data_IF_199578171219
#
_entry.id   IF_199578171219
#
_cell.length_a   1.000
_cell.length_b   1.000
_cell.length_c   1.000
_cell.angle_alpha   90.00
_cell.angle_beta   90.00
_cell.angle_gamma   90.00
#
_symmetry.space_group_name_H-M   'P 1'
#
loop_
_entity.id
_entity.type
_entity.pdbx_description
1 polymer ?
#
# COMPACT_ATOMS: atom_id res chain seq x y z
N UNK A 1 17.88 -58.40 14.61
CA UNK A 1 17.47 -57.93 13.96
C UNK A 1 17.32 -56.66 14.01
N UNK A 2 18.42 -55.71 13.46
CA UNK A 2 18.30 -53.85 13.68
C UNK A 2 16.86 -53.53 13.23
N UNK A 3 15.65 -53.63 13.39
CA UNK A 3 14.47 -51.96 12.82
C UNK A 3 15.38 -50.88 12.54
N UNK A 4 15.49 -50.80 11.31
CA UNK A 4 15.99 -49.64 10.89
C UNK A 4 14.46 -48.58 10.76
N UNK A 5 14.38 -47.67 11.77
CA UNK A 5 13.47 -46.78 12.14
C UNK A 5 12.83 -45.83 10.52
N UNK A 6 11.86 -45.78 10.03
CA UNK A 6 11.22 -45.21 8.90
C UNK A 6 12.29 -43.71 8.76
N UNK A 7 12.62 -42.99 7.62
CA UNK A 7 13.24 -41.94 7.35
C UNK A 7 12.21 -40.75 7.37
N UNK A 8 12.19 -39.76 8.26
CA UNK A 8 11.53 -39.12 8.25
C UNK A 8 11.52 -38.06 7.03
N UNK A 9 10.26 -38.13 5.60
CA UNK A 9 10.02 -37.14 4.82
C UNK A 9 10.27 -35.70 5.44
N UNK A 10 11.31 -35.32 5.10
CA UNK A 10 11.66 -33.97 5.44
C UNK A 10 10.44 -33.25 4.81
N UNK A 11 9.64 -32.26 5.30
CA UNK A 11 8.69 -31.48 4.21
C UNK A 11 9.70 -30.64 3.77
N UNK A 12 9.34 -30.58 2.60
CA UNK A 12 9.92 -29.13 1.72
C UNK A 12 8.92 -27.74 2.13
N UNK A 13 10.29 -27.15 3.19
CA UNK A 13 9.58 -25.49 3.19
C UNK A 13 10.65 -24.59 2.54
N UNK A 14 9.55 -23.70 2.32
CA UNK A 14 10.87 -22.24 1.44
C UNK A 14 10.27 -20.79 2.83
N UNK A 15 12.11 -20.67 3.08
CA UNK A 15 11.62 -19.46 3.40
C UNK A 15 11.87 -18.03 2.14
N UNK A 16 10.99 -17.32 1.90
CA UNK A 16 11.59 -16.41 0.86
C UNK A 16 11.75 -16.97 -0.36
N UNK A 17 12.33 -15.93 -1.46
CA UNK A 17 12.94 -16.38 -2.53
C UNK A 17 13.61 -15.33 -2.83
N UNK A 18 14.86 -15.37 -3.77
CA UNK A 18 15.48 -14.00 -4.31
C UNK A 18 15.04 -13.53 -5.42
N UNK A 19 14.82 -12.37 -5.60
CA UNK A 19 14.68 -11.36 -6.34
C UNK A 19 15.47 -11.70 -8.06
N UNK A 20 14.97 -12.01 -9.08
CA UNK A 20 15.52 -12.31 -10.26
C UNK A 20 16.45 -10.60 -10.57
N UNK A 21 17.50 -10.84 -11.45
CA UNK A 21 18.42 -9.99 -11.80
C UNK A 21 18.19 -8.40 -12.08
N UNK A 22 16.83 -8.77 -12.68
CA UNK A 22 15.97 -7.54 -13.20
C UNK A 22 14.88 -6.84 -12.32
N UNK A 23 14.66 -6.94 -10.80
CA UNK A 23 14.34 -7.01 -9.86
C UNK A 23 15.00 -6.10 -8.80
N UNK A 24 15.03 -4.82 -8.67
CA UNK A 24 15.77 -3.86 -7.53
C UNK A 24 15.39 -4.41 -6.47
N UNK A 25 15.47 -4.93 -4.78
CA UNK A 25 15.16 -5.00 -4.37
C UNK A 25 15.05 -3.49 -3.64
N UNK A 26 13.65 -3.04 -2.61
CA UNK A 26 13.81 -1.62 -2.70
C UNK A 26 14.76 -1.40 -1.36
N UNK A 27 14.59 -2.18 -0.45
CA UNK A 27 16.03 -1.71 0.88
C UNK A 27 17.59 -2.04 0.50
N UNK A 28 17.91 -2.48 -1.12
CA UNK A 28 18.95 -2.32 -1.43
C UNK A 28 19.56 -0.82 -1.87
N UNK A 29 20.95 -0.67 -1.40
CA UNK A 29 21.71 0.76 -1.96
C UNK A 29 20.97 1.58 -2.90
N UNK A 30 20.83 0.44 -4.67
CA UNK A 30 20.07 0.74 -4.90
C UNK A 30 18.58 1.47 -5.25
N UNK A 31 18.13 0.61 -4.81
CA UNK A 31 16.47 0.84 -4.24
C UNK A 31 16.40 2.23 -3.37
N UNK A 32 17.28 2.26 -2.48
CA UNK A 32 17.13 3.50 -2.09
C UNK A 32 17.92 4.52 -3.03
N UNK A 33 18.66 4.40 -3.46
CA UNK A 33 18.99 5.53 -4.25
C UNK A 33 17.62 6.17 -5.34
N UNK A 34 17.30 4.99 -5.77
CA UNK A 34 15.93 5.24 -7.02
C UNK A 34 14.78 5.85 -6.04
N UNK A 35 14.67 5.66 -4.45
CA UNK A 35 13.49 6.04 -3.97
C UNK A 35 13.51 7.24 -3.94
N UNK A 36 15.34 7.63 -3.03
CA UNK A 36 15.42 9.05 -2.94
C UNK A 36 15.57 10.21 -4.11
N UNK A 37 15.93 9.64 -5.57
CA UNK A 37 16.14 10.20 -6.46
C UNK A 37 14.30 10.54 -7.51
N UNK A 38 13.49 9.65 -7.27
CA UNK A 38 12.31 9.75 -7.24
C UNK A 38 11.48 10.57 -6.22
N UNK A 39 11.71 10.50 -4.63
CA UNK A 39 11.03 11.58 -4.18
C UNK A 39 11.60 12.92 -4.12
N UNK A 40 13.06 13.07 -4.43
CA UNK A 40 13.24 14.40 -4.66
C UNK A 40 13.06 15.60 -6.27
N UNK A 41 12.06 14.75 -7.42
CA UNK A 41 12.27 14.68 -8.30
C UNK A 41 11.06 16.45 -8.56
N UNK A 42 11.09 16.93 -9.29
CA UNK A 42 10.61 17.93 -9.75
C UNK A 42 9.23 18.06 -9.39
N UNK A 43 8.42 16.64 -9.92
CA UNK A 43 6.88 16.09 -9.87
C UNK A 43 6.79 15.35 -8.48
N UNK A 44 7.95 14.80 -7.71
CA UNK A 44 7.84 14.12 -7.06
C UNK A 44 6.70 12.61 -7.06
N UNK A 45 7.44 11.79 -7.64
CA UNK A 45 6.40 10.39 -7.74
C UNK A 45 6.33 9.39 -6.59
N UNK A 46 6.66 9.85 -5.47
CA UNK A 46 6.65 9.13 -4.28
C UNK A 46 5.68 9.35 -3.23
N UNK A 47 4.46 10.63 -4.18
CA UNK A 47 3.63 10.38 -3.41
C UNK A 47 2.14 9.52 -2.64
N UNK A 48 2.33 8.94 -3.45
CA UNK A 48 1.41 7.53 -2.84
C UNK A 48 1.67 6.81 -2.10
N UNK A 49 3.04 6.71 -2.32
CA UNK A 49 4.00 5.68 -1.58
C UNK A 49 3.87 5.71 0.47
N UNK A 50 3.54 6.75 0.59
CA UNK A 50 3.48 7.50 2.10
C UNK A 50 2.21 6.98 2.79
N UNK A 51 0.99 6.97 2.08
CA UNK A 51 -0.07 5.83 2.78
C UNK A 51 -0.45 4.72 2.46
N UNK A 52 0.29 4.21 1.47
CA UNK A 52 0.52 2.75 0.92
C UNK A 52 1.26 1.78 1.73
N UNK A 53 2.36 2.82 2.41
CA UNK A 53 3.23 2.21 3.14
C UNK A 53 2.96 2.25 4.93
N UNK A 54 2.34 3.29 5.44
CA UNK A 54 1.29 2.98 6.71
C UNK A 54 0.00 1.80 6.85
N UNK A 55 -0.20 1.57 5.23
CA UNK A 55 -1.42 -0.14 5.51
C UNK A 55 -0.72 -1.25 4.90
N UNK A 56 0.80 -1.15 4.77
CA UNK A 56 1.25 -2.47 4.43
C UNK A 56 1.38 -3.53 5.02
N UNK A 57 0.22 -4.52 4.30
CA UNK A 57 0.49 -5.73 5.03
C UNK A 57 1.24 -7.03 4.04
N UNK A 58 0.69 -7.85 4.85
CA UNK A 58 1.09 -9.41 4.41
C UNK A 58 0.08 -10.17 3.73
N UNK A 59 -0.32 -10.61 2.79
CA UNK A 59 -1.40 -10.98 2.52
C UNK A 59 -1.54 -12.38 3.37
N UNK A 60 -2.76 -12.95 3.74
CA UNK A 60 -3.08 -13.63 4.79
C UNK A 60 -3.12 -15.27 4.77
N UNK A 61 -3.31 -15.04 3.30
CA UNK A 61 -3.25 -16.52 2.57
C UNK A 61 -2.52 -16.38 1.16
N UNK A 62 -2.16 -17.22 0.89
CA UNK A 62 -1.20 -17.44 -0.56
C UNK A 62 -1.85 -16.99 -1.67
N UNK A 63 -3.38 -17.21 -1.62
CA UNK A 63 -4.68 -16.92 -2.90
C UNK A 63 -5.05 -15.58 -2.81
N UNK A 64 -4.41 -14.90 -1.33
CA UNK A 64 -5.17 -13.56 -0.91
C UNK A 64 -4.56 -12.03 -1.69
N UNK A 65 -3.56 -12.43 -1.88
CA UNK A 65 -3.18 -11.20 -2.64
C UNK A 65 -3.73 -10.05 -3.65
N UNK A 66 -4.65 -10.70 -4.09
CA UNK A 66 -6.09 -9.32 -4.62
C UNK A 66 -6.44 -8.70 -3.40
N UNK A 67 -7.25 -9.41 -2.36
CA UNK A 67 -7.87 -8.88 -1.38
C UNK A 67 -7.10 -8.31 -0.41
N UNK A 68 -5.38 -8.91 -0.28
CA UNK A 68 -5.04 -8.02 0.81
C UNK A 68 -4.31 -6.63 -0.20
N UNK A 69 -4.31 -6.83 -1.36
CA UNK A 69 -3.74 -5.39 -2.23
C UNK A 69 -5.00 -4.66 -1.88
N UNK A 70 -6.14 -4.65 -2.34
CA UNK A 70 -7.23 -4.23 -2.29
C UNK A 70 -7.58 -3.61 -0.42
N UNK A 71 -7.46 -4.46 0.56
CA UNK A 71 -8.13 -3.74 1.49
C UNK A 71 -6.19 -2.75 1.88
N UNK A 72 -5.64 -2.70 1.60
CA UNK A 72 -4.29 -2.30 1.50
C UNK A 72 -4.74 -0.71 1.13
N UNK A 73 -5.22 -0.64 -0.67
CA UNK A 73 -5.67 0.50 -0.79
C UNK A 73 -6.74 0.98 -0.57
N UNK A 74 -7.92 0.84 -0.17
CA UNK A 74 -8.67 1.19 0.58
C UNK A 74 -8.59 1.98 2.08
N UNK A 75 -7.95 1.02 2.68
CA UNK A 75 -6.96 2.42 3.90
C UNK A 75 -6.43 3.29 3.46
N UNK A 76 -5.96 3.52 2.81
CA UNK A 76 -4.78 4.01 2.02
C UNK A 76 -5.48 5.12 1.32
N UNK A 77 -6.65 5.44 0.83
CA UNK A 77 -7.69 5.89 0.30
C UNK A 77 -8.29 6.83 1.46
N UNK A 78 -8.61 6.21 2.86
CA UNK A 78 -8.75 6.67 3.62
C UNK A 78 -10.92 6.44 3.26
N UNK A 79 -10.76 5.08 2.86
CA UNK A 79 -12.71 4.66 3.36
C UNK A 79 -12.96 4.15 3.73
N UNK A 80 -13.96 4.83 4.19
CA UNK A 80 -14.32 3.50 5.77
C UNK A 80 -15.41 2.64 5.17
N UNK A 81 -15.25 1.27 6.01
CA UNK A 81 -16.07 0.29 5.65
C UNK A 81 -17.55 0.54 5.88
N UNK A 82 -18.07 1.23 6.41
CA UNK A 82 -19.57 1.65 7.01
C UNK A 82 -19.91 0.13 7.92
N UNK A 83 -18.54 -0.90 8.45
CA UNK A 83 -19.00 -1.58 9.49
C UNK A 83 -18.41 -1.86 9.85
N UNK A 84 -18.10 -2.84 11.13
CA UNK A 84 -17.61 -3.38 12.11
C UNK A 84 -16.42 -4.17 11.54
N UNK A 85 -15.58 -3.95 11.88
CA UNK A 85 -14.26 -4.87 11.86
C UNK A 85 -13.56 -5.73 13.06
N UNK A 86 -13.02 -5.06 13.95
CA UNK A 86 -12.92 -5.76 15.09
C UNK A 86 -13.53 -4.62 16.83
N UNK A 87 -14.34 -5.04 17.50
CA UNK A 87 -14.74 -4.47 18.41
C UNK A 87 -15.82 -3.32 18.42
N UNK A 88 -15.27 -1.92 18.70
CA UNK A 88 -15.71 -0.54 18.01
C UNK A 88 -15.18 -0.12 16.99
N UNK A 89 -13.94 -0.38 16.48
CA UNK A 89 -13.28 -0.44 14.70
C UNK A 89 -13.52 -0.46 14.00
N UNK A 90 -13.62 0.36 12.72
CA UNK A 90 -13.93 -0.24 11.22
C UNK A 90 -12.66 0.23 10.71
N UNK A 91 -12.14 -0.84 10.04
CA UNK A 91 -10.83 -0.84 9.01
C UNK A 91 -11.10 -1.93 7.95
N UNK A 92 -10.69 -1.78 6.89
CA UNK A 92 -10.28 -2.85 5.90
C UNK A 92 -9.37 -3.62 5.99
N UNK A 93 -9.84 -5.06 6.40
CA UNK A 93 -9.10 -6.24 6.27
C UNK A 93 -9.93 -7.06 5.14
N UNK A 94 -8.82 -8.15 4.71
CA UNK A 94 -9.24 -9.47 3.60
C UNK A 94 -10.66 -10.21 3.84
N UNK A 95 -11.13 -10.32 5.16
CA UNK A 95 -12.35 -10.57 5.85
C UNK A 95 -13.58 -10.10 5.68
N UNK A 96 -13.55 -9.16 5.57
CA UNK A 96 -14.22 -8.21 4.82
C UNK A 96 -14.88 -8.17 3.15
N UNK A 97 -14.22 -8.79 2.42
CA UNK A 97 -14.36 -8.94 1.19
C UNK A 97 -15.80 -10.31 0.32
N UNK A 98 -16.54 -9.84 1.16
CA UNK A 98 -17.60 -11.15 0.25
C UNK A 98 -18.80 -10.64 -0.36
N UNK A 99 -19.03 -9.36 -0.79
CA UNK A 99 -20.02 -9.26 -2.16
C UNK A 99 -19.98 -10.36 -3.24
N UNK A 100 -18.82 -10.21 -3.89
CA UNK A 100 -18.82 -10.62 -5.27
C UNK A 100 -18.42 -11.87 -5.32
N UNK A 101 -17.48 -12.70 -4.35
CA UNK A 101 -17.12 -14.43 -4.30
C UNK A 101 -16.82 -14.30 -2.72
N UNK A 102 -17.02 -15.36 -2.53
CA UNK A 102 -16.93 -16.13 -1.08
C UNK A 102 -15.41 -16.05 -0.62
N UNK A 103 -14.98 -15.92 0.40
CA UNK A 103 -14.13 -15.90 0.83
C UNK A 103 -13.22 -17.49 0.76
N UNK A 104 -14.41 -18.30 0.63
CA UNK A 104 -13.92 -19.70 0.59
C UNK A 104 -13.35 -20.17 -0.66
N UNK A 105 -14.04 -19.96 -1.43
CA UNK A 105 -13.86 -19.77 -3.19
C UNK A 105 -12.04 -18.47 -3.65
N UNK A 106 -12.11 -17.70 -3.17
CA UNK A 106 -10.74 -16.98 -3.12
C UNK A 106 -9.93 -17.61 -2.47
N UNK A 107 -9.60 -18.17 -1.23
CA UNK A 107 -9.02 -19.20 -0.40
C UNK A 107 -8.40 -20.35 -1.36
N UNK A 108 -9.13 -20.89 -2.41
CA UNK A 108 -8.67 -22.16 -3.39
C UNK A 108 -8.17 -21.29 -4.21
N UNK A 109 -8.93 -20.18 -5.25
CA UNK A 109 -8.18 -20.09 -6.57
C UNK A 109 -8.14 -19.00 -6.74
N UNK A 110 -8.02 -17.59 -5.85
CA UNK A 110 -7.34 -16.45 -5.69
C UNK A 110 -9.03 -15.19 -6.40
N UNK A 111 -8.04 -14.39 -6.80
CA UNK A 111 -9.32 -13.41 -7.79
C UNK A 111 -9.12 -13.24 -8.89
N UNK A 112 -10.28 -12.84 -9.75
CA UNK A 112 -9.57 -12.24 -11.41
C UNK A 112 -9.89 -10.78 -10.90
N UNK A 113 -9.69 -10.51 -12.02
CA UNK A 113 -9.31 -8.87 -12.14
C UNK A 113 -11.11 -8.55 -12.08
N UNK A 114 -11.83 -8.90 -12.77
CA UNK A 114 -13.28 -8.72 -12.84
C UNK A 114 -13.89 -8.57 -11.29
N UNK A 115 -13.60 -9.67 -10.09
CA UNK A 115 -13.85 -10.09 -9.04
C UNK A 115 -13.14 -8.85 -8.28
N UNK A 116 -12.05 -8.55 -8.51
CA UNK A 116 -11.27 -7.35 -7.87
C UNK A 116 -11.91 -6.33 -7.86
N UNK A 117 -12.68 -5.68 -9.06
CA UNK A 117 -12.98 -4.74 -9.76
C UNK A 117 -14.54 -4.89 -8.70
N UNK A 118 -15.40 -5.72 -9.01
CA UNK A 118 -16.70 -5.52 -8.54
C UNK A 118 -16.77 -5.38 -6.79
N UNK A 119 -15.74 -6.14 -6.34
CA UNK A 119 -14.75 -5.97 -5.12
C UNK A 119 -14.56 -3.95 -4.50
N UNK A 120 -13.49 -3.79 -5.19
CA UNK A 120 -13.73 -2.45 -5.01
C UNK A 120 -15.21 -1.88 -5.40
N UNK A 121 -15.86 -1.96 -5.88
CA UNK A 121 -16.96 -0.86 -6.55
C UNK A 121 -18.07 -1.14 -5.05
N UNK A 122 -18.18 -2.31 -4.92
CA UNK A 122 -19.41 -2.79 -3.67
C UNK A 122 -18.66 -2.04 -2.27
N UNK A 123 -17.61 -1.84 -2.45
CA UNK A 123 -16.85 -1.35 -1.82
C UNK A 123 -16.75 0.55 -1.20
N UNK A 124 -17.41 0.91 -2.07
CA UNK A 124 -17.96 2.34 -2.52
C UNK A 124 -16.71 3.16 -3.62
N UNK A 125 -15.72 2.14 -3.82
CA UNK A 125 -14.53 3.02 -4.72
C UNK A 125 -14.53 2.91 -6.10
N UNK A 126 -14.49 4.43 -6.69
CA UNK A 126 -14.87 4.50 -8.22
C UNK A 126 -12.97 3.52 -9.08
N UNK A 127 -13.57 3.28 -9.56
CA UNK A 127 -12.37 2.12 -10.29
C UNK A 127 -12.69 2.48 -12.59
N UNK A 128 -11.47 2.65 -12.59
CA UNK A 128 -10.89 2.92 -14.05
C UNK A 128 -10.24 1.75 -14.15
N UNK A 129 -10.51 0.62 -15.59
CA UNK A 129 -9.94 -0.66 -15.72
C UNK A 129 -9.69 -0.45 -16.78
N UNK A 130 -8.58 -0.87 -17.17
CA UNK A 130 -7.46 -1.23 -18.69
C UNK A 130 -6.87 -2.41 -18.67
N UNK A 131 -7.31 -3.22 -19.89
CA UNK A 131 -6.43 -4.61 -20.29
C UNK A 131 -5.61 -4.20 -20.59
N UNK A 132 -4.73 -4.91 -21.07
CA UNK A 132 -3.72 -4.48 -21.58
C UNK A 132 -3.87 -5.63 -23.21
N UNK A 133 -4.74 -5.05 -23.70
CA UNK A 133 -5.27 -5.42 -25.14
C UNK A 133 -4.29 -4.56 -26.10
N UNK A 134 -4.38 -4.49 -27.21
CA UNK A 134 -3.65 -3.81 -28.31
C UNK A 134 -4.00 -2.60 -28.43
N UNK A 135 -5.09 -1.80 -27.57
CA UNK A 135 -5.41 -0.92 -27.76
C UNK A 135 -4.99 -0.04 -26.46
N UNK A 136 -4.30 -0.61 -26.16
CA UNK A 136 -3.28 0.21 -24.37
C UNK A 136 -2.29 0.13 -24.95
N UNK A 137 -1.50 1.22 -24.34
CA UNK A 137 -0.08 1.47 -25.21
C UNK A 137 0.76 1.59 -24.32
N UNK A 138 2.17 0.96 -24.06
CA UNK A 138 3.04 1.42 -22.44
C UNK A 138 2.91 2.85 -22.40
N UNK A 139 2.93 4.04 -23.57
CA UNK A 139 2.84 5.66 -23.22
C UNK A 139 1.77 5.92 -22.47
N UNK A 140 0.61 5.26 -22.51
CA UNK A 140 -0.73 5.42 -21.46
C UNK A 140 -0.64 4.80 -20.62
N UNK A 141 0.01 4.14 -19.83
CA UNK A 141 0.15 3.22 -19.20
C UNK A 141 0.89 4.21 -18.60
N UNK A 142 2.54 4.56 -19.17
CA UNK A 142 3.28 5.40 -18.06
C UNK A 142 2.90 6.55 -17.52
N UNK A 143 1.59 6.98 -18.32
CA UNK A 143 0.79 8.27 -18.27
C UNK A 143 -0.11 8.69 -16.77
N UNK A 144 -0.81 7.05 -17.04
CA UNK A 144 -1.51 6.58 -15.75
C UNK A 144 -0.61 6.77 -14.49
N UNK A 145 0.72 5.91 -14.38
CA UNK A 145 1.76 5.99 -13.62
C UNK A 145 2.09 7.24 -12.80
N UNK A 146 2.38 7.82 -13.89
CA UNK A 146 3.10 9.56 -13.48
C UNK A 146 1.77 10.06 -12.32
N UNK A 147 0.49 10.50 -13.10
CA UNK A 147 -0.39 10.79 -12.59
C UNK A 147 -0.45 10.61 -11.46
N UNK A 148 -0.73 8.81 -10.85
CA UNK A 148 -1.02 8.48 -9.87
C UNK A 148 -0.03 8.69 -8.63
N UNK A 149 1.46 8.50 -9.17
CA UNK A 149 2.54 8.71 -8.10
C UNK A 149 2.49 9.76 -7.63
N UNK A 150 2.10 10.97 -8.92
CA UNK A 150 2.45 12.41 -8.29
C UNK A 150 1.13 13.03 -7.42
N UNK A 151 0.69 12.41 -6.97
CA UNK A 151 -0.62 12.77 -5.94
C UNK A 151 -0.86 11.34 -4.88
N UNK A 152 -2.14 11.88 -4.23
CA UNK A 152 -2.07 10.45 -3.23
C UNK A 152 -3.75 10.18 -3.07
N UNK A 153 -4.31 11.09 -4.08
CA UNK A 153 -5.99 11.04 -4.75
C UNK A 153 -6.12 9.47 -5.47
N UNK A 154 -5.54 8.58 -6.02
CA UNK A 154 -5.83 7.54 -6.72
C UNK A 154 -4.63 6.70 -6.64
N UNK A 155 -4.57 5.65 -6.63
CA UNK A 155 -4.00 4.17 -6.68
C UNK A 155 -3.94 3.78 -7.59
N UNK A 156 -2.80 3.29 -8.49
CA UNK A 156 -2.67 2.06 -9.58
C UNK A 156 -2.61 0.49 -9.07
N UNK A 157 -3.33 -0.48 -9.18
CA UNK A 157 -3.19 -1.44 -8.76
C UNK A 157 -3.18 -2.43 -9.73
N UNK A 158 -1.64 -3.20 -10.36
CA UNK A 158 -1.82 -3.71 -11.04
C UNK A 158 -2.43 -5.51 -11.21
N UNK A 159 -2.69 -6.41 -12.08
CA UNK A 159 -3.31 -7.66 -11.91
C UNK A 159 -1.87 -8.08 -13.10
N UNK A 160 -0.71 -8.91 -12.74
CA UNK A 160 0.21 -9.14 -13.84
C UNK A 160 0.83 -10.70 -14.07
N UNK A 161 1.46 -11.06 -14.57
CA UNK A 161 2.18 -12.60 -14.59
C UNK A 161 3.59 -12.40 -14.23
N UNK A 162 4.03 -12.84 -12.85
CA UNK A 162 5.00 -13.00 -12.71
C UNK A 162 6.11 -13.91 -13.00
N UNK A 163 5.59 -14.58 -13.97
CA UNK A 163 6.69 -15.66 -14.96
C UNK A 163 7.55 -14.29 -15.57
N UNK A 164 6.76 -13.38 -16.32
CA UNK A 164 7.39 -12.37 -17.00
C UNK A 164 8.56 -11.77 -16.45
N UNK A 165 8.54 -11.63 -15.20
CA UNK A 165 9.44 -10.75 -14.13
C UNK A 165 10.43 -12.26 -13.73
N UNK A 166 10.26 -13.05 -14.24
CA UNK A 166 11.19 -13.98 -13.64
C UNK A 166 10.66 -14.41 -12.14
N UNK A 167 9.59 -14.39 -11.67
CA UNK A 167 9.28 -14.78 -10.39
C UNK A 167 8.63 -16.26 -10.47
N UNK A 168 8.84 -16.58 -8.96
CA UNK A 168 8.07 -17.87 -9.15
C UNK A 168 6.76 -17.83 -8.65
N UNK A 169 5.76 -18.49 -9.35
CA UNK A 169 4.31 -18.44 -9.20
C UNK A 169 4.00 -17.79 -10.45
N UNK A 170 2.16 -17.38 -10.78
CA UNK A 170 1.82 -16.85 -12.18
C UNK A 170 1.15 -15.14 -11.65
N UNK A 171 -0.22 -15.13 -11.87
CA UNK A 171 -0.86 -14.22 -11.25
C UNK A 171 -0.47 -14.02 -9.84
N UNK A 172 -0.91 -12.01 -10.19
CA UNK A 172 -0.30 -11.86 -9.17
C UNK A 172 -0.97 -10.29 -9.10
N UNK A 173 -1.43 -9.74 -7.48
CA UNK A 173 -1.75 -8.27 -7.39
C UNK A 173 -1.14 -7.59 -6.81
N UNK A 174 -0.78 -6.01 -7.09
CA UNK A 174 -0.31 -5.42 -6.21
C UNK A 174 -0.15 -4.20 -6.38
N UNK A 175 -0.10 -2.85 -5.69
CA UNK A 175 -0.24 -1.57 -6.27
C UNK A 175 1.25 -0.85 -6.57
N UNK A 176 1.43 0.06 -7.04
CA UNK A 176 2.55 0.65 -7.06
C UNK A 176 2.55 2.22 -6.22
N UNK A 177 3.85 1.67 -5.48
CA UNK A 177 4.28 2.81 -4.60
C UNK A 177 5.13 3.82 -5.25
N UNK A 178 5.35 3.64 -6.43
CA UNK A 178 6.07 5.05 -7.04
C UNK A 178 6.52 4.81 -8.13
N UNK A 179 7.02 5.87 -8.64
CA UNK A 179 7.67 5.92 -10.37
C UNK A 179 8.93 6.69 -10.03
N UNK A 180 10.01 5.92 -11.04
CA UNK A 180 11.55 6.75 -10.86
C UNK A 180 11.58 6.96 -12.31
N UNK A 181 11.13 8.53 -12.68
CA UNK A 181 11.46 8.67 -14.49
C UNK A 181 12.31 8.27 -15.03
N UNK A 182 13.66 9.10 -15.03
CA UNK A 182 14.57 8.81 -15.14
C UNK A 182 14.97 7.44 -15.75
N UNK A 183 15.28 6.41 -15.14
CA UNK A 183 15.04 5.31 -14.98
C UNK A 183 13.71 4.13 -15.62
N UNK A 184 12.83 4.90 -15.78
CA UNK A 184 11.45 4.36 -16.06
C UNK A 184 10.92 3.16 -14.84
N UNK A 185 11.33 3.71 -13.83
CA UNK A 185 10.82 2.30 -13.02
C UNK A 185 9.79 2.64 -12.34
N UNK A 186 8.62 1.45 -11.74
CA UNK A 186 7.69 1.31 -10.88
C UNK A 186 8.24 0.49 -9.28
N UNK A 187 8.19 0.86 -8.64
CA UNK A 187 7.84 0.28 -7.13
C UNK A 187 6.90 -0.31 -6.82
N UNK A 188 6.99 -1.80 -6.69
CA UNK A 188 6.15 -2.93 -6.26
C UNK A 188 5.83 -3.12 -5.15
N UNK A 189 4.67 -2.39 -4.45
CA UNK A 189 4.55 -2.89 -2.50
C UNK A 189 4.41 -4.24 -2.93
N UNK A 190 4.84 -5.18 -2.98
CA UNK A 190 3.89 -6.65 -2.87
C UNK A 190 3.64 -7.34 -1.44
N UNK A 191 2.55 -7.56 -1.83
CA UNK A 191 1.95 -8.05 -0.48
C UNK A 191 1.99 -9.55 -0.43
N UNK A 192 2.86 -10.54 -1.21
CA UNK A 192 3.87 -11.73 -0.70
C UNK A 192 4.69 -11.27 -0.18
N UNK A 193 4.60 -10.55 1.21
CA UNK A 193 6.03 -9.95 1.79
C UNK A 193 6.42 -11.39 2.72
N UNK A 194 6.19 -12.51 2.70
CA UNK A 194 6.56 -13.77 3.03
C UNK A 194 7.83 -14.49 1.71
N UNK A 195 7.76 -13.81 0.68
CA UNK A 195 8.19 -14.31 -0.98
C UNK A 195 9.02 -13.43 -1.83
N UNK A 196 8.33 -12.08 -1.57
CA UNK A 196 9.61 -11.38 -2.02
C UNK A 196 9.13 -10.04 -1.15
N UNK A 197 10.53 -8.72 -1.04
CA UNK A 197 10.17 -7.63 -0.50
C UNK A 197 9.73 -6.59 -1.49
N UNK A 198 9.10 -5.49 -1.21
CA UNK A 198 9.04 -4.48 -2.15
C UNK A 198 10.16 -4.44 -3.22
N UNK A 199 10.02 -3.79 -4.50
CA UNK A 199 11.13 -3.94 -5.44
C UNK A 199 10.60 -3.14 -6.59
N UNK A 200 11.86 -2.39 -7.13
CA UNK A 200 12.00 -1.90 -8.52
C UNK A 200 12.11 -2.82 -9.74
N UNK A 201 11.15 -2.48 -10.58
CA UNK A 201 10.87 -3.06 -11.82
C UNK A 201 10.83 -1.87 -12.90
N UNK A 202 11.65 -2.42 -14.10
CA UNK A 202 10.95 -1.89 -15.38
C UNK A 202 10.10 -1.21 -15.71
N UNK A 203 9.11 0.01 -16.14
CA UNK A 203 7.66 -0.12 -16.03
C UNK A 203 7.47 -0.88 -18.05
N UNK A 204 8.61 -1.33 -18.27
CA UNK A 204 8.04 -1.76 -20.25
C UNK A 204 7.95 -3.36 -19.57
N UNK A 205 8.95 -3.94 -18.87
CA UNK A 205 8.36 -5.32 -18.06
C UNK A 205 7.35 -5.45 -17.64
N UNK A 206 6.81 -4.68 -16.49
CA UNK A 206 5.48 -4.58 -15.41
C UNK A 206 4.44 -4.15 -17.10
N UNK A 207 4.68 -4.06 -18.05
CA UNK A 207 3.74 -4.06 -18.86
C UNK A 207 3.35 -4.86 -19.98
N UNK A 208 4.49 -5.92 -20.14
CA UNK A 208 4.77 -7.02 -21.00
C UNK A 208 4.06 -7.89 -19.72
N UNK A 209 4.20 -7.85 -18.49
CA UNK A 209 3.75 -8.63 -17.23
C UNK A 209 2.03 -8.97 -17.82
N UNK A 210 1.64 -8.36 -17.83
CA UNK A 210 0.27 -7.42 -17.90
C UNK A 210 -0.33 -8.23 -19.11
N UNK A 211 0.07 -8.06 -20.43
CA UNK A 211 -0.02 -8.49 -21.71
C UNK A 211 -0.80 -9.84 -21.63
N UNK A 212 -0.07 -10.50 -20.52
CA UNK A 212 0.14 -11.93 -20.45
C UNK A 212 -1.73 -12.67 -20.34
N UNK A 213 -1.90 -13.27 -20.69
CA UNK A 213 -3.47 -14.23 -20.41
C UNK A 213 -3.70 -14.70 -19.69
N UNK A 214 -4.93 -14.12 -18.49
CA UNK A 214 -5.50 -14.98 -17.83
C UNK A 214 -6.08 -16.05 -18.38
N UNK A 215 -5.81 -17.43 -17.82
CA UNK A 215 -6.87 -18.86 -18.50
C UNK A 215 -8.11 -18.51 -17.78
N UNK A 216 -7.58 -17.96 -16.75
CA UNK A 216 -9.41 -18.57 -15.91
C UNK A 216 -10.35 -16.94 -16.67
N UNK A 217 -10.11 -16.31 -17.28
CA UNK A 217 -10.75 -15.53 -17.62
C UNK A 217 -10.66 -15.28 -19.40
N UNK A 218 -9.86 -16.14 -19.57
CA UNK A 218 -9.81 -16.00 -21.24
C UNK A 218 -9.07 -14.89 -22.17
N UNK A 219 -8.54 -13.69 -21.00
CA UNK A 219 -8.26 -12.42 -20.90
C UNK A 219 -7.08 -11.95 -20.26
N UNK A 220 -5.88 -10.99 -21.20
CA UNK A 220 -4.82 -10.24 -20.97
C UNK A 220 -5.60 -9.71 -19.36
N UNK A 221 -4.44 -9.63 -18.58
CA UNK A 221 -4.77 -8.89 -17.23
C UNK A 221 -4.49 -7.54 -17.66
N UNK A 222 -3.96 -6.76 -16.58
CA UNK A 222 -4.13 -5.32 -16.77
C UNK A 222 -3.94 -4.77 -15.42
N UNK A 223 -4.78 -3.14 -15.27
CA UNK A 223 -4.50 -2.32 -14.15
C UNK A 223 -5.90 -1.94 -13.68
N UNK A 224 -6.26 -1.58 -12.36
CA UNK A 224 -7.34 -0.75 -12.35
C UNK A 224 -6.81 0.35 -11.56
N UNK A 225 -6.82 1.20 -11.68
CA UNK A 225 -7.02 2.55 -10.69
C UNK A 225 -8.35 2.80 -9.79
N UNK A 226 -7.87 3.03 -8.74
CA UNK A 226 -9.00 3.28 -7.38
C UNK A 226 -8.75 4.48 -7.04
N UNK A 227 -9.51 5.09 -6.86
CA UNK A 227 -9.90 6.66 -6.49
C UNK A 227 -11.47 6.72 -5.60
N UNK A 228 -11.62 7.36 -4.45
CA UNK A 228 -12.32 8.09 -3.48
C UNK A 228 -13.66 8.25 -4.23
N UNK A 229 -14.87 7.69 -4.06
CA UNK A 229 -15.73 8.06 -4.92
C UNK A 229 -17.10 9.42 -3.77
N UNK A 230 -17.87 9.88 -4.69
CA UNK A 230 -18.26 10.89 -3.80
C UNK A 230 -19.14 10.75 -2.74
N UNK A 231 -19.61 9.38 -2.68
CA UNK A 231 -20.36 8.36 -2.25
C UNK A 231 -19.53 7.65 -1.60
N UNK A 232 -18.39 7.64 -1.26
CA UNK A 232 -17.43 7.08 -0.23
C UNK A 232 -17.84 7.55 1.05
N UNK A 233 -18.50 6.54 1.72
CA UNK A 233 -18.49 6.94 3.63
C UNK A 233 -17.21 6.81 4.40
N UNK A 234 -16.57 8.10 4.05
CA UNK A 234 -15.64 8.47 4.90
C UNK A 234 -15.48 9.78 5.18
N UNK A 235 -14.85 9.98 5.95
CA UNK A 235 -14.63 11.15 6.78
C UNK A 235 -14.78 12.78 5.73
N UNK A 236 -14.95 12.68 4.23
CA UNK A 236 -15.02 13.66 3.50
C UNK A 236 -16.39 13.99 3.60
N UNK A 237 -17.58 13.31 3.55
CA UNK A 237 -18.80 13.97 3.94
C UNK A 237 -19.12 15.04 5.50
N UNK A 238 -18.20 14.49 6.53
CA UNK A 238 -18.45 15.13 7.38
C UNK A 238 -17.58 16.35 7.50
N UNK A 239 -16.21 16.59 6.26
CA UNK A 239 -15.66 18.07 6.28
C UNK A 239 -16.65 18.52 5.71
N UNK A 240 -17.20 18.40 4.21
CA UNK A 240 -18.00 19.62 3.59
C UNK A 240 -19.27 19.66 4.65
N UNK A 241 -20.11 19.08 5.67
CA UNK A 241 -20.74 19.63 6.75
C UNK A 241 -20.07 20.22 7.74
N UNK A 242 -18.92 20.01 8.59
CA UNK A 242 -18.49 20.90 9.35
C UNK A 242 -17.56 22.27 9.03
N UNK A 243 -16.66 22.43 7.52
CA UNK A 243 -16.84 23.76 6.81
C UNK A 243 -18.23 24.64 6.75
N UNK A 244 -19.38 23.93 6.37
CA UNK A 244 -20.83 24.66 6.30
C UNK A 244 -20.71 25.29 7.83
N UNK A 245 -21.12 24.52 8.61
CA UNK A 245 -21.20 24.29 10.45
C UNK A 245 -20.64 25.97 10.88
N UNK A 246 -18.93 25.96 10.58
CA UNK A 246 -18.16 26.57 10.97
C UNK A 246 -18.46 27.92 10.49
N UNK A 247 -18.93 28.30 9.41
CA UNK A 247 -18.70 29.71 8.61
C UNK A 247 -20.52 30.43 9.50
N UNK A 248 -20.82 29.43 10.21
CA UNK A 248 -22.39 29.81 10.58
C UNK A 248 -22.26 30.34 12.24
N UNK A 249 -21.14 30.23 12.80
CA UNK A 249 -20.93 30.18 14.24
C UNK A 249 -19.60 30.79 14.42
N UNK A 250 -19.32 31.51 13.67
CA UNK A 250 -17.75 32.31 14.45
C UNK A 250 -18.16 33.50 15.32
N UNK A 251 -18.11 32.59 16.32
CA UNK A 251 -18.21 33.81 17.71
C UNK A 251 -16.64 34.12 17.83
N UNK A 252 -16.33 35.39 17.92
CA UNK A 252 -15.11 36.49 18.77
C UNK A 252 -14.33 35.81 19.42
N UNK A 253 -13.10 34.11 19.18
CA UNK A 253 -12.48 34.23 20.13
C UNK A 253 -11.64 34.98 20.96
N UNK A 254 -11.97 35.32 21.68
CA UNK A 254 -11.14 36.27 22.95
C UNK A 254 -9.37 35.72 22.83
N UNK A 255 -8.23 36.94 22.65
CA UNK A 255 -6.78 36.04 22.28
C UNK A 255 -6.83 35.56 24.36
N UNK A 256 -5.88 34.82 23.90
CA UNK A 256 -4.96 33.98 25.26
C UNK A 256 -4.30 35.39 25.94
N UNK A 257 -4.44 35.00 27.10
CA UNK A 257 -4.23 35.96 27.95
C UNK A 257 -2.29 35.48 28.32
N UNK A 258 -1.74 36.96 28.27
CA UNK A 258 -0.02 36.86 27.66
C UNK A 258 0.64 35.92 29.65
N UNK A 259 1.64 34.84 29.11
CA UNK A 259 1.97 34.27 30.04
C UNK A 259 2.96 35.50 31.06
N UNK A 260 2.38 35.27 32.64
CA UNK A 260 2.78 35.96 33.46
C UNK A 260 4.32 35.29 33.38
N UNK A 261 5.18 36.29 34.02
CA UNK A 261 6.66 36.02 34.15
C UNK A 261 6.64 35.42 35.45
N UNK A 262 7.52 33.62 35.46
CA UNK A 262 8.10 33.29 36.18
C UNK A 262 9.27 33.72 36.60
N UNK A 263 9.55 34.63 37.92
CA UNK A 263 10.29 35.40 38.46
C UNK A 263 11.59 34.42 38.45
N UNK A 264 12.98 35.09 38.16
CA UNK A 264 14.26 34.15 37.90
C UNK A 264 14.94 33.65 39.42
N UNK A 265 13.76 33.72 40.28
CA UNK A 265 14.43 33.00 41.50
C UNK A 265 14.35 31.64 41.29
N UNK A 266 13.42 30.93 40.83
CA UNK A 266 13.24 29.79 40.80
C UNK A 266 14.16 28.40 39.88
N UNK A 267 15.14 29.54 39.15
CA UNK A 267 16.33 28.18 38.24
C UNK A 267 17.12 28.55 38.82
N UNK A 268 17.80 29.19 39.58
CA UNK A 268 18.86 29.38 40.85
C UNK A 268 19.00 28.72 41.58
N UNK A 269 17.78 28.45 42.79
CA UNK A 269 18.09 27.30 43.35
C UNK A 269 18.12 25.89 42.74
N UNK A 270 17.20 25.61 41.94
CA UNK A 270 17.68 24.59 41.31
C UNK A 270 18.85 24.10 41.29
N UNK A 271 20.11 24.85 40.94
CA UNK A 271 21.33 24.84 40.09
C UNK A 271 22.57 24.69 41.36
N UNK A 272 22.37 25.30 42.67
CA UNK A 272 22.71 25.30 43.66
C UNK A 272 22.58 23.59 44.28
N UNK A 273 21.46 23.03 44.42
CA UNK A 273 21.93 21.93 44.76
C UNK A 273 22.53 20.53 44.22
N UNK A 274 22.45 21.02 42.86
CA UNK A 274 23.29 19.94 41.74
C UNK A 274 24.63 19.57 42.38
N UNK A 275 25.42 21.11 42.33
CA UNK A 275 26.74 21.27 42.85
C UNK A 275 27.20 21.02 44.20
N UNK A 276 26.26 20.62 45.40
CA UNK A 276 26.88 20.29 46.52
C UNK A 276 26.98 18.66 46.79
N UNK A 277 26.30 17.83 45.92
CA UNK A 277 26.03 16.42 46.11
C UNK A 277 27.78 15.61 44.97
N UNK A 278 28.77 16.63 44.69
CA UNK A 278 29.35 16.05 43.65
C UNK A 278 30.67 15.82 44.63
N UNK A 279 30.41 16.71 45.26
CA UNK A 279 32.32 17.14 46.42
C UNK A 279 32.11 16.32 47.71
N UNK A 280 31.61 15.21 48.27
CA UNK A 280 31.57 14.89 49.39
C UNK A 280 31.46 12.94 49.13
N UNK A 281 32.33 12.50 48.44
CA UNK A 281 32.96 10.95 48.66
C UNK A 281 34.60 11.30 47.74
N UNK A 282 35.23 11.82 48.68
CA UNK A 282 36.59 11.22 48.83
C UNK A 282 36.92 11.10 50.42
#
# INVERSE_FOLDING_TARGET
>A
MVQRSPATTVQSSFHRRHLPQDCIAFSSPEGRKLFTDAINSSSNYMQIYFPLAEQFITQAEPAFCGLATLAMCLNALQIDPGRLWKGPWRWFSEELFDCCTSLSVAKEKGISMSEFICLARCNGVLTEDYRATTDFTLEQFRDIVKRSCATNSEIVVLNYSRKVLGQTGDGHFSPIGGYHAERDMVLLMDVARFKYPPHWVRLSKVFESMQCVDMAMNSPRGLVVLKEGAHATGPTLLKQQLIHCDEQTAAPVAPAPQPCCYSSAAVESARRMAETAVTSQQ
#
